data_IF_144579023300
#
_entry.id   IF_144579023300
#
_cell.length_a   1.000
_cell.length_b   1.000
_cell.length_c   1.000
_cell.angle_alpha   90.00
_cell.angle_beta   90.00
_cell.angle_gamma   90.00
#
_symmetry.space_group_name_H-M   'P 1'
#
loop_
_entity.id
_entity.type
_entity.pdbx_description
1 polymer ?
#
# COMPACT_ATOMS: atom_id res chain seq x y z
N UNK A 1 -1.43 68.30 2.99
CA UNK A 1 -2.65 67.21 2.76
C UNK A 1 -2.22 65.86 2.13
N UNK A 2 -2.37 64.87 1.89
CA UNK A 2 -1.88 63.50 1.26
C UNK A 2 -0.45 63.25 1.70
N UNK A 3 -0.48 62.18 2.80
CA UNK A 3 -0.02 60.90 2.53
C UNK A 3 -0.03 60.30 1.16
N UNK A 4 0.82 59.15 1.54
CA UNK A 4 1.03 57.50 1.05
C UNK A 4 1.91 56.91 0.58
N UNK A 5 3.11 56.62 0.74
CA UNK A 5 3.16 55.15 0.85
C UNK A 5 3.81 54.12 -0.22
N UNK A 6 4.72 54.24 -0.28
CA UNK A 6 5.80 53.14 -1.57
C UNK A 6 5.06 51.67 -1.64
N UNK A 7 4.28 51.49 -2.55
CA UNK A 7 4.10 49.88 -3.01
C UNK A 7 5.61 48.96 -3.13
N UNK A 8 5.54 48.43 -1.89
CA UNK A 8 6.83 46.92 -1.85
C UNK A 8 5.64 46.10 -1.93
N UNK A 9 5.80 45.90 -3.30
CA UNK A 9 4.92 44.50 -3.62
C UNK A 9 6.42 43.26 -4.08
N UNK A 10 6.46 42.93 -3.12
CA UNK A 10 7.35 41.49 -2.74
C UNK A 10 6.18 40.04 -2.86
N UNK A 11 5.75 40.57 -3.89
CA UNK A 11 5.34 39.37 -4.16
C UNK A 11 6.03 37.88 -4.83
N UNK A 12 6.89 37.70 -3.47
CA UNK A 12 7.19 36.55 -3.46
C UNK A 12 5.56 35.20 -3.26
N UNK A 13 4.71 35.31 -4.02
CA UNK A 13 3.86 33.95 -4.51
C UNK A 13 5.00 32.68 -4.52
N UNK A 14 4.28 32.32 -3.40
CA UNK A 14 5.16 30.75 -3.70
C UNK A 14 3.45 30.17 -3.78
N UNK A 15 3.50 29.50 -4.84
CA UNK A 15 2.69 28.61 -5.74
C UNK A 15 3.49 27.72 -5.24
N UNK A 16 2.46 27.15 -4.04
CA UNK A 16 2.46 25.18 -3.75
C UNK A 16 1.93 25.06 -4.39
N UNK A 17 1.96 24.48 -5.53
CA UNK A 17 1.19 23.22 -6.46
C UNK A 17 1.61 22.50 -5.66
N UNK A 18 0.58 22.13 -4.68
CA UNK A 18 0.54 20.97 -4.05
C UNK A 18 0.23 19.53 -5.27
N UNK A 19 1.46 19.11 -5.74
CA UNK A 19 0.75 17.60 -6.33
C UNK A 19 0.37 16.82 -5.44
N UNK A 20 -1.19 16.90 -5.40
CA UNK A 20 -1.30 15.88 -4.67
C UNK A 20 -1.24 14.76 -5.48
N UNK A 21 -0.23 14.02 -5.52
CA UNK A 21 -0.01 12.47 -5.86
C UNK A 21 -1.14 11.61 -5.65
N UNK A 22 -2.38 11.59 -6.98
CA UNK A 22 -3.48 10.76 -6.23
C UNK A 22 -2.56 8.91 -5.92
N UNK A 23 -2.42 8.68 -4.84
CA UNK A 23 -1.74 7.35 -4.65
C UNK A 23 -3.23 6.36 -5.37
N UNK A 24 -2.91 5.36 -6.07
CA UNK A 24 -3.54 4.19 -6.59
C UNK A 24 -3.73 3.29 -5.58
N UNK A 25 -4.90 3.26 -5.72
CA UNK A 25 -5.20 1.73 -4.22
C UNK A 25 -5.86 0.96 -5.29
N UNK A 26 -5.51 0.09 -4.62
CA UNK A 26 -6.47 -1.29 -5.12
C UNK A 26 -6.90 -2.37 -3.70
N UNK A 27 -7.98 -2.58 -4.08
CA UNK A 27 -8.55 -3.91 -3.02
C UNK A 27 -8.99 -4.70 -3.44
N UNK A 28 -8.16 -5.82 -2.71
CA UNK A 28 -8.25 -7.40 -3.28
C UNK A 28 -8.53 -8.31 -2.35
N UNK A 29 -9.04 -9.65 -2.90
CA UNK A 29 -9.39 -10.43 -1.44
C UNK A 29 -8.49 -11.35 -1.09
N UNK A 30 -7.89 -12.24 -0.10
CA UNK A 30 -7.39 -13.09 0.10
C UNK A 30 -7.56 -13.95 -0.41
N UNK A 31 -6.46 -15.15 -1.17
CA UNK A 31 -6.97 -16.03 -1.88
C UNK A 31 -7.23 -17.00 -1.06
N UNK A 32 -7.18 -17.33 0.29
CA UNK A 32 -6.47 -18.33 1.71
C UNK A 32 -7.71 -18.10 2.51
N UNK A 33 -8.37 -16.56 3.01
CA UNK A 33 -8.84 -16.99 3.61
C UNK A 33 -10.65 -15.87 3.38
N UNK A 34 -9.88 -15.41 2.12
CA UNK A 34 -11.38 -14.51 1.72
C UNK A 34 -11.52 -13.03 1.94
N UNK A 35 -10.93 -12.60 3.12
CA UNK A 35 -10.94 -11.48 3.56
C UNK A 35 -10.05 -10.40 2.98
N UNK A 36 -11.01 -9.11 2.69
CA UNK A 36 -10.28 -8.18 1.64
C UNK A 36 -9.22 -7.13 2.63
N UNK A 37 -8.29 -7.10 2.12
CA UNK A 37 -7.00 -5.80 2.20
C UNK A 37 -6.69 -4.69 1.01
N UNK A 38 -5.74 -3.87 1.74
CA UNK A 38 -6.28 -2.55 0.77
C UNK A 38 -4.41 -2.86 0.33
N UNK A 39 -3.82 -2.40 -0.94
CA UNK A 39 -2.69 -2.39 -0.88
C UNK A 39 -2.72 -0.94 -2.09
N UNK A 40 -1.13 -0.23 -1.86
CA UNK A 40 -0.80 0.98 -3.18
C UNK A 40 -0.25 0.53 -4.29
N UNK A 41 -0.48 0.80 -5.36
CA UNK A 41 0.30 0.72 -6.17
C UNK A 41 2.13 0.59 -5.90
N UNK A 42 2.42 1.60 -5.53
CA UNK A 42 3.87 2.11 -5.03
C UNK A 42 4.21 0.94 -4.29
N UNK A 43 3.62 -0.28 -3.59
CA UNK A 43 4.08 -1.34 -2.57
C UNK A 43 4.01 -2.82 -3.64
N UNK A 44 3.89 -2.46 -5.13
CA UNK A 44 3.45 -3.54 -6.17
C UNK A 44 5.26 -3.87 -6.11
N UNK A 45 6.08 -3.69 -5.53
CA UNK A 45 7.51 -3.63 -6.11
C UNK A 45 7.83 -5.33 -6.17
N UNK A 46 7.82 -6.05 -5.04
CA UNK A 46 8.32 -7.90 -5.60
C UNK A 46 7.31 -8.60 -5.70
N UNK A 47 5.81 -7.67 -5.64
CA UNK A 47 4.87 -8.22 -5.99
C UNK A 47 4.49 -9.40 -4.91
N UNK A 48 5.01 -9.96 -4.31
CA UNK A 48 4.88 -10.95 -3.22
C UNK A 48 4.42 -10.15 -1.88
N UNK A 49 3.35 -10.65 -1.61
CA UNK A 49 2.36 -10.44 -0.38
C UNK A 49 2.77 -11.12 0.40
N UNK A 50 2.32 -11.07 2.20
CA UNK A 50 1.57 -12.18 3.01
C UNK A 50 0.31 -11.62 4.17
N UNK A 51 -0.51 -12.15 3.58
CA UNK A 51 -1.85 -11.73 4.35
C UNK A 51 -1.43 -11.38 5.64
N UNK A 52 -0.86 -10.06 5.99
CA UNK A 52 -0.90 -9.59 7.65
C UNK A 52 -0.49 -8.43 7.52
N UNK A 53 -0.97 -7.83 8.52
CA UNK A 53 -0.59 -6.67 9.31
C UNK A 53 -0.36 -6.92 11.01
N UNK A 54 1.14 -6.33 11.42
CA UNK A 54 1.66 -6.41 12.49
C UNK A 54 0.73 -5.14 13.39
N UNK A 55 -0.01 -5.58 14.36
CA UNK A 55 -1.25 -5.05 15.49
C UNK A 55 -0.42 -3.69 16.10
N UNK A 56 1.08 -4.41 16.06
CA UNK A 56 1.87 -3.27 17.08
C UNK A 56 1.72 -1.72 16.45
N UNK A 57 2.40 -1.47 15.27
CA UNK A 57 2.33 -0.26 14.65
C UNK A 57 1.43 -0.11 13.29
N UNK A 58 0.77 -1.31 13.00
CA UNK A 58 -0.05 -1.44 11.65
C UNK A 58 0.87 -1.81 10.27
N UNK A 59 1.74 -1.63 10.08
CA UNK A 59 2.39 -2.26 9.15
C UNK A 59 2.35 -3.54 8.67
N UNK A 60 3.02 -3.78 7.28
CA UNK A 60 2.37 -4.57 6.66
C UNK A 60 3.70 -6.03 7.24
N UNK A 61 3.39 -7.00 7.39
CA UNK A 61 4.35 -8.13 7.54
C UNK A 61 5.36 -8.26 6.32
N UNK A 62 6.72 -8.64 7.29
CA UNK A 62 7.78 -9.00 5.66
C UNK A 62 7.01 -9.68 4.45
N UNK A 63 7.21 -9.67 3.31
CA UNK A 63 6.85 -10.26 2.18
C UNK A 63 7.84 -11.83 2.15
N UNK A 64 9.02 -11.66 2.32
CA UNK A 64 9.92 -12.60 2.33
C UNK A 64 10.26 -13.41 4.15
N UNK A 65 9.06 -13.25 4.96
CA UNK A 65 9.48 -13.67 6.29
C UNK A 65 9.50 -15.51 5.98
N UNK A 66 10.05 -16.06 6.60
CA UNK A 66 10.00 -17.55 6.28
C UNK A 66 8.70 -17.89 7.41
N UNK A 67 7.94 -19.44 6.75
CA UNK A 67 7.37 -20.07 6.97
C UNK A 67 7.05 -19.77 8.57
N UNK A 68 7.72 -20.36 9.49
CA UNK A 68 7.96 -20.54 10.94
C UNK A 68 7.43 -19.56 11.61
N UNK A 69 8.19 -18.34 10.75
CA UNK A 69 7.91 -17.15 11.29
C UNK A 69 6.71 -16.27 11.02
N UNK A 70 6.01 -16.40 10.34
CA UNK A 70 4.58 -16.12 9.68
C UNK A 70 3.73 -16.66 10.73
N UNK A 71 3.87 -18.25 11.02
CA UNK A 71 2.87 -18.92 11.66
C UNK A 71 3.04 -18.82 13.07
N UNK A 72 3.91 -18.16 13.86
CA UNK A 72 4.60 -17.66 14.98
C UNK A 72 3.65 -16.99 15.16
N UNK A 73 3.65 -15.49 14.20
CA UNK A 73 3.27 -14.33 14.27
C UNK A 73 1.32 -14.28 14.19
N UNK A 74 0.78 -15.54 13.65
CA UNK A 74 -0.61 -15.92 13.63
C UNK A 74 -0.77 -16.50 14.82
N UNK A 75 0.09 -17.80 15.16
CA UNK A 75 -0.22 -18.33 16.59
C UNK A 75 -0.70 -17.57 17.77
N UNK A 76 0.64 -16.71 18.03
CA UNK A 76 0.48 -15.61 18.58
C UNK A 76 -0.16 -14.30 18.54
N UNK A 77 -1.03 -14.36 17.54
CA UNK A 77 -1.87 -13.46 17.29
C UNK A 77 -1.53 -12.07 17.30
N UNK A 78 -0.31 -12.11 16.61
CA UNK A 78 0.77 -10.64 16.68
C UNK A 78 0.00 -9.83 15.36
N UNK A 79 -0.56 -10.40 14.47
CA UNK A 79 -1.00 -9.87 13.59
C UNK A 79 -2.75 -10.11 13.03
N UNK A 80 -2.82 -8.46 11.89
CA UNK A 80 -4.29 -9.43 11.37
C UNK A 80 -3.84 -10.11 9.87
N UNK A 81 -4.74 -10.74 9.58
CA UNK A 81 -4.24 -12.06 8.58
C UNK A 81 -4.27 -13.07 8.84
N UNK A 82 -4.45 -13.77 7.70
CA UNK A 82 -3.90 -15.44 7.57
C UNK A 82 -2.34 -15.74 8.34
N UNK A 83 -1.46 -14.77 7.42
CA UNK A 83 0.27 -14.91 7.43
C UNK A 83 0.62 -15.64 5.98
N UNK A 84 -0.27 -16.11 4.79
CA UNK A 84 0.38 -17.14 3.60
C UNK A 84 0.82 -16.16 2.64
N UNK A 85 1.48 -16.86 2.32
CA UNK A 85 1.94 -16.29 0.49
C UNK A 85 0.81 -16.05 -0.23
N UNK A 86 1.19 -15.09 -1.05
CA UNK A 86 -0.15 -14.62 -2.15
C UNK A 86 0.97 -13.56 -3.07
N UNK A 87 0.51 -13.50 -4.67
CA UNK A 87 1.19 -13.21 -5.37
C UNK A 87 0.60 -11.72 -5.84
N UNK A 88 0.71 -10.73 -6.55
CA UNK A 88 0.10 -10.14 -7.18
C UNK A 88 0.42 -10.31 -8.99
N UNK A 89 -0.56 -10.62 -9.99
CA UNK A 89 -0.39 -10.85 -11.21
C UNK A 89 -0.85 -9.61 -12.20
N UNK A 90 -0.70 -9.21 -13.00
CA UNK A 90 -1.71 -8.67 -14.38
C UNK A 90 -2.37 -9.80 -14.51
N UNK A 91 -3.57 -9.20 -14.33
CA UNK A 91 -4.79 -9.66 -15.42
C UNK A 91 -5.11 -9.45 -16.44
N UNK A 92 -5.38 -9.98 -17.72
CA UNK A 92 -5.79 -10.31 -18.83
C UNK A 92 -7.63 -9.65 -18.45
N UNK A 93 -7.92 -8.52 -18.73
CA UNK A 93 -9.25 -8.37 -18.97
C UNK A 93 -9.30 -7.46 -20.37
N UNK A 94 -10.38 -7.87 -20.89
CA UNK A 94 -10.99 -7.69 -22.41
C UNK A 94 -10.79 -6.34 -22.77
N UNK A 95 -10.72 -5.30 -21.91
CA UNK A 95 -10.73 -3.42 -21.60
C UNK A 95 -8.92 -3.15 -21.50
N UNK A 96 -8.37 -3.53 -20.70
CA UNK A 96 -7.25 -3.09 -20.50
C UNK A 96 -6.28 -3.74 -19.10
N UNK A 97 -5.23 -4.47 -18.76
CA UNK A 97 -4.70 -5.10 -17.88
C UNK A 97 -5.23 -4.64 -16.48
N UNK A 98 -6.04 -5.29 -15.27
CA UNK A 98 -6.67 -5.44 -14.24
C UNK A 98 -4.95 -5.43 -13.72
N UNK A 99 -4.81 -5.49 -11.97
CA UNK A 99 -4.46 -6.42 -11.26
C UNK A 99 -5.31 -8.11 -10.72
N UNK A 100 -4.58 -8.82 -10.21
CA UNK A 100 -5.16 -9.71 -9.74
C UNK A 100 -3.98 -10.63 -8.73
N UNK A 101 -4.58 -11.47 -7.84
CA UNK A 101 -3.70 -12.18 -6.73
C UNK A 101 -3.93 -13.43 -6.88
N UNK A 102 -2.69 -14.18 -6.78
CA UNK A 102 -2.78 -16.07 -7.00
C UNK A 102 -2.05 -16.30 -5.51
N UNK A 103 -2.14 -17.38 -5.16
CA UNK A 103 -1.36 -18.10 -4.62
C UNK A 103 -0.15 -18.48 -4.80
N UNK A 104 0.51 -18.27 -4.36
CA UNK A 104 2.57 -18.48 -4.30
C UNK A 104 2.91 -19.19 -3.24
N UNK A 105 3.73 -20.22 -3.42
CA UNK A 105 4.34 -20.64 -2.59
C UNK A 105 5.48 -19.82 -1.37
N UNK A 106 5.94 -19.90 -0.85
CA UNK A 106 6.97 -19.79 0.24
C UNK A 106 8.38 -19.87 -0.45
N UNK A 107 8.98 -18.94 -0.89
CA UNK A 107 10.17 -18.45 -1.28
C UNK A 107 11.42 -18.65 -0.27
#
# INVERSE_FOLDING_TARGET
>A
MSTALGDHSDGWGIEMETSVLAEKTHVFNCVHCGAPFVIKEHDFNCRILRHGVMRADGRPINPHAPRAECERLVREGLIWGCGKPMRIVAGVGAGGGGWQVEECDYI
#
